data_IF_204115316575
#
_entry.id   IF_204115316575
#
_cell.length_a   1.000
_cell.length_b   1.000
_cell.length_c   1.000
_cell.angle_alpha   90.00
_cell.angle_beta   90.00
_cell.angle_gamma   90.00
#
_symmetry.space_group_name_H-M   'P 1'
#
loop_
_entity.id
_entity.type
_entity.pdbx_description
1 polymer ?
#
# COMPACT_ATOMS: atom_id res chain seq x y z
N UNK A 1 23.12 -2.63 -7.11
CA UNK A 1 22.19 -3.28 -6.60
C UNK A 1 20.75 -3.79 -6.84
N UNK A 2 20.13 -4.74 -7.69
CA UNK A 2 19.18 -4.73 -8.19
C UNK A 2 17.48 -4.60 -6.84
N UNK A 3 16.66 -3.62 -7.77
CA UNK A 3 15.65 -3.39 -7.03
C UNK A 3 14.93 -4.80 -7.11
N UNK A 4 14.60 -5.84 -5.52
CA UNK A 4 13.75 -7.33 -5.75
C UNK A 4 12.27 -6.98 -6.52
N UNK A 5 12.29 -7.74 -7.41
CA UNK A 5 11.02 -7.88 -7.92
C UNK A 5 9.79 -8.23 -6.30
N UNK A 6 8.55 -8.18 -6.86
CA UNK A 6 7.37 -8.58 -5.66
C UNK A 6 7.22 -9.98 -6.23
N UNK A 7 7.10 -10.89 -5.05
CA UNK A 7 6.19 -12.06 -5.10
C UNK A 7 5.01 -12.43 -4.12
N UNK A 8 4.45 -13.28 -4.57
CA UNK A 8 3.03 -13.40 -3.64
C UNK A 8 3.38 -14.20 -2.60
N UNK A 9 2.86 -13.54 -1.25
CA UNK A 9 3.24 -13.73 0.17
C UNK A 9 4.00 -12.64 0.08
N UNK A 10 4.63 -12.16 -0.37
CA UNK A 10 6.02 -10.72 0.18
C UNK A 10 5.35 -9.81 1.15
N UNK A 11 5.84 -9.67 2.10
CA UNK A 11 5.67 -8.11 3.07
C UNK A 11 6.46 -6.97 2.69
N UNK A 12 5.03 -5.96 2.45
CA UNK A 12 5.38 -4.93 1.60
C UNK A 12 4.61 -3.56 2.83
N UNK A 13 5.04 -2.57 3.18
CA UNK A 13 4.04 -1.09 3.21
C UNK A 13 3.20 -0.91 2.24
N UNK A 14 1.90 -0.42 2.47
CA UNK A 14 0.78 -0.26 2.26
C UNK A 14 0.50 1.46 3.02
N UNK A 15 0.55 1.99 1.47
CA UNK A 15 0.76 4.08 2.12
C UNK A 15 -0.98 4.06 2.11
N UNK A 16 -1.54 4.16 3.29
CA UNK A 16 -2.86 4.50 3.52
C UNK A 16 -3.05 5.75 3.06
N UNK A 17 -4.34 6.50 2.66
CA UNK A 17 -4.63 7.72 2.38
C UNK A 17 -5.50 8.25 3.58
N UNK A 18 -5.35 7.38 4.98
CA UNK A 18 -6.57 7.87 6.01
C UNK A 18 -7.60 8.12 5.71
N UNK A 19 -8.39 8.09 6.62
CA UNK A 19 -9.64 8.67 7.03
C UNK A 19 -10.00 10.26 5.79
N UNK A 20 -11.10 10.01 4.84
CA UNK A 20 -11.37 11.44 4.84
C UNK A 20 -11.77 12.36 5.92
N UNK A 21 -11.29 13.94 5.70
CA UNK A 21 -11.48 14.95 6.39
C UNK A 21 -13.06 14.99 6.29
N UNK A 22 -14.03 15.09 7.81
CA UNK A 22 -15.14 15.05 7.97
C UNK A 22 -15.13 16.76 7.87
N UNK A 23 -16.64 17.02 7.84
CA UNK A 23 -17.23 18.72 7.87
C UNK A 23 -16.84 19.00 8.59
N UNK A 24 -16.77 18.64 9.78
CA UNK A 24 -15.94 19.30 11.14
C UNK A 24 -14.34 19.86 10.99
N UNK A 25 -13.80 18.97 10.09
CA UNK A 25 -12.40 19.17 9.76
C UNK A 25 -11.29 18.17 10.68
N UNK A 26 -12.72 17.28 10.84
CA UNK A 26 -11.54 15.99 12.24
C UNK A 26 -10.97 14.78 11.36
N UNK A 27 -10.47 14.21 11.50
CA UNK A 27 -10.28 12.72 10.65
C UNK A 27 -9.70 11.58 11.76
N UNK A 28 -10.55 10.51 11.38
CA UNK A 28 -10.08 9.30 12.58
C UNK A 28 -9.25 8.72 12.01
N UNK A 29 -7.94 8.61 11.14
CA UNK A 29 -6.95 8.32 11.19
C UNK A 29 -6.04 8.71 9.92
N UNK A 30 -4.62 8.89 10.54
CA UNK A 30 -3.88 10.05 9.47
C UNK A 30 -3.62 9.08 8.50
N UNK A 31 -3.26 9.45 7.11
CA UNK A 31 -1.99 8.90 6.62
C UNK A 31 -0.66 8.07 6.86
N UNK A 32 -0.94 6.68 6.54
CA UNK A 32 0.39 6.27 7.28
C UNK A 32 0.89 4.66 7.24
N UNK A 33 2.26 4.51 6.52
CA UNK A 33 1.97 3.32 6.16
C UNK A 33 1.20 2.09 7.14
N UNK A 34 0.96 1.05 6.24
CA UNK A 34 -0.04 -0.40 6.88
C UNK A 34 0.83 -1.36 6.45
N UNK A 35 1.36 -2.54 7.08
CA UNK A 35 1.59 -3.87 6.60
C UNK A 35 0.72 -4.21 5.87
N UNK A 36 1.17 -5.06 4.79
CA UNK A 36 0.53 -5.77 3.71
C UNK A 36 1.60 -6.64 3.04
N UNK A 37 0.42 -7.81 2.50
CA UNK A 37 1.20 -8.74 2.28
C UNK A 37 0.74 -9.18 0.80
N UNK A 38 1.47 -9.55 -0.75
CA UNK A 38 1.29 -9.19 -1.86
C UNK A 38 0.62 -10.83 -2.17
N UNK A 39 -0.95 -10.50 -2.87
CA UNK A 39 -1.37 -11.52 -2.45
C UNK A 39 -1.50 -11.83 -4.47
N UNK A 40 -1.36 -11.00 -5.41
CA UNK A 40 -0.79 -11.02 -6.92
C UNK A 40 0.06 -10.34 -7.19
N UNK A 41 0.64 -10.66 -8.61
CA UNK A 41 1.84 -9.93 -9.15
C UNK A 41 1.28 -9.61 -10.79
N UNK A 42 1.01 -8.54 -11.23
CA UNK A 42 0.87 -7.92 -12.42
C UNK A 42 1.55 -8.36 -13.40
N UNK A 43 2.10 -9.44 -14.41
CA UNK A 43 2.60 -10.09 -15.14
C UNK A 43 2.94 -8.53 -16.45
N UNK A 44 2.29 -8.16 -16.59
CA UNK A 44 2.67 -6.99 -17.81
C UNK A 44 3.05 -5.59 -17.07
N UNK A 45 2.49 -5.45 -15.48
CA UNK A 45 3.39 -4.48 -15.27
C UNK A 45 3.67 -4.70 -13.26
N UNK A 46 4.97 -4.70 -13.36
CA UNK A 46 5.85 -5.75 -12.18
C UNK A 46 5.65 -4.58 -11.09
N UNK A 47 5.69 -3.01 -11.03
CA UNK A 47 5.48 -2.10 -10.50
C UNK A 47 3.74 -2.24 -9.75
N UNK A 48 2.73 -3.04 -10.61
CA UNK A 48 1.56 -3.25 -9.52
C UNK A 48 1.48 -4.46 -9.21
N UNK A 49 0.87 -4.31 -7.74
CA UNK A 49 0.12 -5.50 -7.43
C UNK A 49 -0.90 -5.76 -6.51
N UNK A 50 -1.77 -6.73 -6.13
CA UNK A 50 -2.88 -7.15 -5.54
C UNK A 50 -2.27 -7.36 -4.16
N UNK A 51 -3.04 -6.53 -3.11
CA UNK A 51 -2.68 -6.59 -1.62
C UNK A 51 -3.43 -7.01 -0.72
N UNK A 52 -3.54 -7.61 0.25
CA UNK A 52 -4.01 -7.96 1.55
C UNK A 52 -3.32 -6.74 2.66
N UNK A 53 -4.12 -5.82 3.10
CA UNK A 53 -3.99 -4.83 3.63
C UNK A 53 -3.92 -4.85 5.42
N UNK A 54 -3.19 -5.08 6.19
CA UNK A 54 -3.35 -4.99 7.78
C UNK A 54 -3.57 -3.66 8.39
N UNK A 55 -5.00 -2.96 8.69
CA UNK A 55 -4.96 -2.20 9.54
C UNK A 55 -5.36 -3.07 10.83
N UNK A 56 -5.21 -1.57 11.74
CA UNK A 56 -6.07 -1.73 13.19
C UNK A 56 -7.58 -2.27 13.50
N UNK A 57 -8.02 -2.08 12.66
CA UNK A 57 -9.67 -2.43 12.64
C UNK A 57 -9.95 -3.58 12.18
N UNK A 58 -9.02 -3.79 11.22
CA UNK A 58 -9.19 -5.30 10.09
C UNK A 58 -8.44 -5.52 8.89
N UNK A 59 -8.75 -5.91 7.72
CA UNK A 59 -8.23 -6.53 6.81
C UNK A 59 -9.31 -5.71 5.67
N UNK A 60 -8.34 -5.29 4.88
CA UNK A 60 -8.54 -4.72 3.15
C UNK A 60 -7.65 -5.53 2.10
N UNK A 61 -8.55 -5.28 1.49
CA UNK A 61 -8.24 -6.16 -0.07
C UNK A 61 -7.84 -5.14 -1.25
N UNK A 62 -7.43 -5.00 -2.09
CA UNK A 62 -6.79 -4.37 -3.23
C UNK A 62 -6.66 -5.07 -4.35
N UNK A 63 -7.10 -5.86 -4.99
CA UNK A 63 -7.10 -6.66 -6.02
C UNK A 63 -6.75 -6.52 -7.22
N UNK A 64 -5.78 -6.77 -8.27
CA UNK A 64 -5.59 -6.73 -9.51
C UNK A 64 -7.07 -6.29 -10.21
N UNK A 65 -7.84 -6.73 -10.31
CA UNK A 65 -9.06 -6.48 -10.84
C UNK A 65 -10.02 -5.58 -10.53
N UNK A 66 -9.60 -4.66 -9.13
CA UNK A 66 -9.72 -3.99 -8.78
C UNK A 66 -8.76 -2.28 -8.92
N UNK A 67 -8.20 -2.61 -9.85
CA UNK A 67 -6.79 -1.48 -10.21
C UNK A 67 -5.35 -1.72 -9.59
N UNK A 68 -5.33 -2.77 -8.46
CA UNK A 68 -4.40 -3.48 -7.73
C UNK A 68 -3.69 -1.78 -7.17
N UNK A 69 -2.29 -1.93 -6.16
CA UNK A 69 -1.68 -0.65 -6.13
C UNK A 69 -0.67 -0.63 -7.20
N UNK A 70 -0.15 0.54 -7.17
CA UNK A 70 1.17 0.84 -7.91
C UNK A 70 2.68 1.25 -6.92
N UNK A 71 3.24 0.46 -7.08
CA UNK A 71 4.89 1.09 -6.58
C UNK A 71 4.78 2.28 -6.18
N UNK A 72 5.71 3.01 -4.96
CA UNK A 72 5.58 4.15 -4.72
C UNK A 72 6.63 4.48 -3.84
N UNK A 73 7.85 4.96 -3.95
CA UNK A 73 9.37 5.19 -3.78
C UNK A 73 9.60 6.09 -2.25
N UNK A 74 8.82 6.84 -2.37
CA UNK A 74 8.47 8.05 -1.74
C UNK A 74 7.75 7.90 -0.40
N UNK A 75 7.49 6.44 0.63
CA UNK A 75 7.69 6.29 1.82
C UNK A 75 6.15 6.89 1.83
N UNK A 76 5.67 6.95 3.19
CA UNK A 76 4.15 7.42 3.85
C UNK A 76 4.48 9.04 4.18
N UNK A 77 5.59 9.39 3.78
CA UNK A 77 5.99 11.02 4.28
C UNK A 77 4.67 11.48 2.96
N UNK A 78 4.71 10.89 2.00
CA UNK A 78 4.14 12.11 0.27
C UNK A 78 2.75 11.35 0.94
N UNK A 79 1.61 12.39 1.16
CA UNK A 79 0.08 12.49 0.09
C UNK A 79 -0.22 12.00 -0.78
N UNK A 80 0.46 12.45 -1.94
CA UNK A 80 0.57 11.91 -2.67
C UNK A 80 0.58 10.53 -3.00
N UNK A 81 1.33 9.31 -2.69
CA UNK A 81 1.68 8.36 -2.54
C UNK A 81 0.39 7.13 -1.39
N UNK A 82 -0.78 8.03 -1.44
CA UNK A 82 -1.83 7.43 -0.82
C UNK A 82 -2.53 6.23 -1.91
N UNK A 83 -2.69 5.18 -1.47
CA UNK A 83 -2.69 3.84 -2.48
C UNK A 83 -1.96 3.41 -2.97
N UNK A 84 -0.20 3.35 -2.74
CA UNK A 84 0.63 3.29 -3.62
C UNK A 84 1.22 1.89 -2.13
N UNK A 85 2.06 1.10 -2.67
CA UNK A 85 2.84 0.33 -1.67
C UNK A 85 4.52 0.84 -2.22
N UNK A 86 5.64 0.15 -1.07
CA UNK A 86 6.83 0.05 -1.18
C UNK A 86 7.66 -0.78 -0.24
N UNK A 87 8.73 -1.08 -0.62
CA UNK A 87 9.44 -1.49 0.17
C UNK A 87 9.88 -1.18 1.65
N UNK A 88 9.11 -2.52 2.35
CA UNK A 88 9.97 -2.28 4.27
C UNK A 88 11.26 -0.99 4.21
N UNK A 89 10.89 -0.38 5.08
CA UNK A 89 12.79 0.22 5.20
C UNK A 89 13.91 -0.57 6.05
N UNK A 90 14.93 -0.90 5.58
CA UNK A 90 15.95 -1.71 5.71
C UNK A 90 16.02 -0.97 7.56
N UNK A 91 15.80 -1.91 8.49
CA UNK A 91 16.44 -1.92 9.89
C UNK A 91 17.83 -2.29 9.89
#
# INVERSE_FOLDING_TARGET
MSIPAPSIGRIVHYVSHGTPVLDDGTRAFPPACRAAVVTEVDLADPDRVGLAVDNPTGRFYHPLAAGGCRRADGGCTDPAAGGSWHWPERV
#
